data_IF_535585351603
#
_entry.id   IF_535585351603
#
_cell.length_a   1.000
_cell.length_b   1.000
_cell.length_c   1.000
_cell.angle_alpha   90.00
_cell.angle_beta   90.00
_cell.angle_gamma   90.00
#
_symmetry.space_group_name_H-M   'P 1'
#
loop_
_entity.id
_entity.type
_entity.pdbx_description
1 polymer ?
#
# COMPACT_ATOMS: atom_id res chain seq x y z
N UNK A 1 4.60 -8.28 -6.68
CA UNK A 1 3.69 -7.20 -6.99
C UNK A 1 3.98 -6.31 -7.40
N UNK A 2 3.08 -5.95 -8.87
CA UNK A 2 3.29 -5.12 -9.69
C UNK A 2 2.59 -3.71 -9.70
N UNK A 3 2.95 -2.82 -9.71
CA UNK A 3 1.40 -2.02 -9.75
C UNK A 3 2.08 -0.86 -11.54
N UNK A 4 0.52 -0.52 -11.51
CA UNK A 4 1.11 0.14 -13.40
C UNK A 4 0.81 0.88 -12.91
N UNK A 5 1.76 1.59 -14.52
CA UNK A 5 2.52 2.85 -13.76
C UNK A 5 1.46 3.88 -14.19
N UNK A 6 0.47 3.69 -14.34
CA UNK A 6 -0.91 5.03 -15.21
C UNK A 6 -1.45 5.04 -13.90
N UNK A 7 -1.89 3.93 -13.21
CA UNK A 7 -2.79 3.77 -11.92
C UNK A 7 -2.12 4.23 -10.68
N UNK A 8 -0.56 4.11 -10.54
CA UNK A 8 0.30 4.62 -9.60
C UNK A 8 0.46 6.24 -9.75
N UNK A 9 0.47 6.26 -11.16
CA UNK A 9 0.94 7.89 -11.24
C UNK A 9 -0.86 8.56 -10.68
N UNK A 10 -1.98 8.37 -11.13
CA UNK A 10 -3.34 8.98 -10.64
C UNK A 10 -3.21 8.63 -9.15
N UNK A 11 -2.72 7.43 -8.66
CA UNK A 11 -2.95 7.55 -6.94
C UNK A 11 -1.66 8.38 -6.60
N UNK A 12 -1.07 8.67 -7.07
CA UNK A 12 0.17 9.57 -6.56
C UNK A 12 -0.06 11.17 -6.61
N UNK A 13 -1.54 11.12 -7.44
CA UNK A 13 -1.98 12.68 -7.51
C UNK A 13 -2.89 12.84 -6.51
N UNK A 14 -3.70 11.66 -5.79
CA UNK A 14 -4.47 12.08 -4.77
C UNK A 14 -3.83 12.09 -3.37
N UNK A 15 -2.31 11.52 -2.93
CA UNK A 15 -2.08 11.28 -1.60
C UNK A 15 -0.57 10.79 -1.97
N UNK A 16 0.58 11.66 -1.37
CA UNK A 16 2.10 11.70 -1.32
C UNK A 16 2.41 10.76 -0.99
N UNK A 17 3.00 9.70 -1.82
CA UNK A 17 3.12 8.36 -2.04
C UNK A 17 5.00 8.26 -1.92
N UNK A 18 5.57 7.51 -1.06
CA UNK A 18 6.94 6.87 -1.12
C UNK A 18 7.77 5.79 -2.06
N UNK A 19 8.24 5.82 -3.15
CA UNK A 19 8.23 4.84 -3.95
C UNK A 19 9.58 4.21 -3.16
N UNK A 20 9.75 2.93 -3.18
CA UNK A 20 10.56 2.07 -2.54
C UNK A 20 11.84 2.35 -3.91
N UNK A 21 12.96 2.01 -2.89
CA UNK A 21 14.30 1.79 -4.10
C UNK A 21 14.64 0.45 -4.64
N UNK A 22 13.39 -0.27 -4.59
CA UNK A 22 13.67 -1.78 -4.93
C UNK A 22 12.48 -2.68 -4.33
N UNK A 23 11.96 -3.20 -5.83
CA UNK A 23 10.98 -4.20 -5.29
C UNK A 23 11.07 -5.03 -4.22
N UNK A 24 10.16 -5.54 -3.46
CA UNK A 24 9.81 -5.95 -2.68
C UNK A 24 8.98 -7.70 -3.08
N UNK A 25 9.65 -8.74 -2.68
CA UNK A 25 9.26 -9.80 -3.35
C UNK A 25 8.31 -10.60 -2.03
N UNK A 26 7.75 -10.29 -1.48
CA UNK A 26 6.17 -10.40 -0.67
C UNK A 26 5.06 -11.23 -1.76
N UNK A 27 4.70 -11.97 -1.14
CA UNK A 27 3.73 -12.70 -1.87
C UNK A 27 1.92 -12.20 -1.12
N UNK A 28 1.16 -11.84 -1.77
CA UNK A 28 -0.02 -11.59 -1.31
C UNK A 28 -1.64 -12.11 -2.75
N UNK A 29 -1.88 -12.72 -1.82
CA UNK A 29 -3.78 -13.40 -2.46
C UNK A 29 -3.77 -12.64 -3.12
N UNK A 30 -4.39 -11.32 -3.35
CA UNK A 30 -4.63 -10.28 -4.10
C UNK A 30 -4.47 -9.84 -5.28
N UNK A 31 -3.13 -10.23 -5.31
CA UNK A 31 -2.30 -10.61 -6.59
C UNK A 31 -2.33 -11.36 -7.67
N UNK A 32 -3.02 -12.18 -7.53
CA UNK A 32 -3.56 -13.25 -8.24
C UNK A 32 -4.93 -12.67 -9.13
N UNK A 33 -5.60 -12.00 -8.84
CA UNK A 33 -6.94 -10.81 -9.17
C UNK A 33 -6.23 -9.83 -10.49
N UNK A 34 -4.94 -9.83 -10.42
CA UNK A 34 -4.19 -8.80 -10.85
C UNK A 34 -3.53 -9.01 -12.47
N UNK A 35 -4.08 -10.32 -12.83
CA UNK A 35 -4.15 -11.08 -13.69
C UNK A 35 -5.33 -10.59 -14.82
N UNK A 36 -6.62 -10.13 -14.19
CA UNK A 36 -7.40 -9.70 -14.88
C UNK A 36 -8.23 -8.41 -15.08
N UNK A 37 -7.59 -7.84 -13.52
CA UNK A 37 -8.05 -6.43 -13.27
C UNK A 37 -6.86 -4.99 -12.83
N UNK A 38 -6.38 -4.24 -13.55
CA UNK A 38 -5.55 -3.35 -13.02
C UNK A 38 -5.73 -3.05 -11.19
N UNK A 39 -4.33 -3.45 -11.02
CA UNK A 39 -4.40 -3.39 -9.68
C UNK A 39 -3.50 -2.65 -8.51
N UNK A 40 -3.20 -1.93 -7.62
CA UNK A 40 -2.02 -1.82 -6.75
C UNK A 40 -1.91 -2.08 -5.08
N UNK A 41 -0.99 -1.93 -4.85
CA UNK A 41 -0.52 -2.35 -3.59
C UNK A 41 0.65 -1.42 -3.23
N UNK A 42 0.00 -1.01 -1.98
CA UNK A 42 1.69 0.09 -0.77
C UNK A 42 1.37 -0.95 0.63
N UNK A 43 2.87 0.07 0.94
CA UNK A 43 3.09 0.05 2.25
C UNK A 43 2.09 0.67 3.42
N UNK A 44 1.42 0.22 4.77
CA UNK A 44 1.23 1.73 5.49
C UNK A 44 2.59 1.22 6.28
N UNK A 45 3.38 2.44 5.83
CA UNK A 45 4.43 2.34 7.14
C UNK A 45 4.27 2.23 8.49
N UNK A 46 4.90 1.72 9.29
CA UNK A 46 4.90 1.58 10.76
C UNK A 46 5.29 2.65 11.49
N UNK A 47 6.41 3.47 11.09
CA UNK A 47 7.69 3.43 11.57
C UNK A 47 9.17 2.39 12.04
N UNK A 48 9.34 2.56 13.11
CA UNK A 48 10.46 2.29 13.29
C UNK A 48 9.62 1.48 14.67
N UNK A 49 9.63 -0.05 13.98
CA UNK A 49 8.62 -1.20 15.07
C UNK A 49 9.48 -2.08 14.70
N UNK A 50 9.30 -3.61 15.39
CA UNK A 50 9.93 -5.00 15.17
C UNK A 50 9.79 -5.58 13.48
N UNK A 51 10.38 -6.60 13.22
CA UNK A 51 9.74 -6.92 11.75
C UNK A 51 8.42 -7.82 11.75
N UNK A 52 7.62 -7.45 10.54
CA UNK A 52 6.30 -8.48 10.54
C UNK A 52 6.67 -9.98 10.46
N UNK A 53 5.84 -10.59 11.53
CA UNK A 53 5.96 -11.72 12.59
C UNK A 53 6.93 -11.81 13.42
N UNK A 54 7.40 -10.86 13.91
CA UNK A 54 7.92 -10.79 15.30
C UNK A 54 6.73 -11.08 16.33
N UNK A 55 7.26 -11.90 17.41
CA UNK A 55 5.81 -12.05 18.55
C UNK A 55 6.02 -10.39 19.28
N UNK A 56 7.13 -10.13 19.18
CA UNK A 56 7.14 -8.50 19.28
C UNK A 56 6.50 -7.35 18.73
N UNK A 57 5.72 -7.97 17.41
CA UNK A 57 5.41 -6.73 16.42
C UNK A 57 4.23 -5.85 17.01
N UNK A 58 4.80 -4.82 17.22
CA UNK A 58 4.02 -3.55 18.32
C UNK A 58 4.47 -2.20 17.39
N UNK A 59 3.49 -1.33 16.72
CA UNK A 59 3.59 -0.32 16.76
C UNK A 59 2.75 1.20 17.01
N UNK A 60 2.97 1.86 16.42
CA UNK A 60 1.26 3.15 16.71
C UNK A 60 0.51 3.33 15.67
N UNK A 61 -0.67 2.29 16.16
CA UNK A 61 -2.33 1.99 15.82
C UNK A 61 -2.68 3.09 15.02
N UNK A 62 -2.13 4.63 15.95
CA UNK A 62 -2.31 5.97 15.01
C UNK A 62 -2.24 5.93 13.07
N UNK A 63 -1.44 5.70 12.95
CA UNK A 63 -1.02 5.05 11.41
C UNK A 63 -2.29 4.26 10.69
N UNK A 64 -3.70 3.52 11.27
CA UNK A 64 -4.06 2.98 10.54
C UNK A 64 -4.95 3.66 10.31
N UNK A 65 -5.56 5.51 10.93
CA UNK A 65 -6.39 5.94 10.77
C UNK A 65 -6.12 6.57 9.14
N UNK A 66 -4.04 6.52 8.97
CA UNK A 66 -4.02 7.23 7.94
C UNK A 66 -4.37 6.08 6.38
N UNK A 67 -4.13 5.36 6.71
CA UNK A 67 -4.36 4.27 5.81
C UNK A 67 -5.86 4.12 5.45
N UNK A 68 -6.84 4.27 6.49
CA UNK A 68 -8.12 4.43 6.21
C UNK A 68 -8.61 5.47 5.25
N UNK A 69 -8.10 6.74 5.56
CA UNK A 69 -7.71 8.07 4.69
C UNK A 69 -7.74 7.43 3.59
N UNK A 70 -5.91 7.26 3.28
CA UNK A 70 -5.86 7.15 1.86
C UNK A 70 -6.99 6.20 0.83
N UNK A 71 -6.97 5.33 1.53
CA UNK A 71 -8.54 4.15 0.72
C UNK A 71 -9.42 4.29 0.63
N UNK A 72 -10.21 5.59 1.49
CA UNK A 72 -11.41 6.02 1.28
C UNK A 72 -11.15 7.03 0.05
N UNK A 73 -10.30 8.29 0.18
CA UNK A 73 -10.02 9.15 -1.03
C UNK A 73 -9.74 7.96 -2.49
N UNK A 74 -9.05 7.31 -2.28
CA UNK A 74 -8.90 6.71 -3.64
C UNK A 74 -10.02 5.98 -4.00
N UNK A 75 -10.91 5.35 -3.44
CA UNK A 75 -12.39 5.21 -3.42
C UNK A 75 -13.18 6.31 -3.46
N UNK A 76 -12.95 7.52 -3.93
CA UNK A 76 -14.09 8.67 -3.68
C UNK A 76 -13.28 9.18 -5.21
N UNK A 77 -12.52 9.24 -5.55
CA UNK A 77 -11.40 10.45 -6.46
C UNK A 77 -11.02 9.35 -7.66
N UNK A 78 -10.81 8.04 -7.48
CA UNK A 78 -10.59 7.68 -8.83
C UNK A 78 -11.46 6.90 -9.49
N UNK A 79 -12.91 7.17 -8.99
CA UNK A 79 -14.06 6.39 -9.50
C UNK A 79 -14.57 7.45 -10.69
#
# INVERSE_FOLDING_TARGET
MWNPPELLERVEGIWPLARLDKPVLITEDFSWYQRYLPGLFFFLGCGPAPALHSPDFQFDEGVLARGADLFTRIGEELV
#
